data_IF_707185215859
#
_entry.id   IF_707185215859
#
_cell.length_a   1.000
_cell.length_b   1.000
_cell.length_c   1.000
_cell.angle_alpha   90.00
_cell.angle_beta   90.00
_cell.angle_gamma   90.00
#
_symmetry.space_group_name_H-M   'P 1'
#
loop_
_entity.id
_entity.type
_entity.pdbx_description
1 polymer ?
#
# COMPACT_ATOMS: atom_id res chain seq x y z
N UNK A 1 19.87 -36.05 -2.58
CA UNK A 1 20.19 -34.83 -2.22
C UNK A 1 19.21 -33.90 -1.85
N UNK A 2 20.00 -33.45 -0.37
CA UNK A 2 19.51 -32.51 0.22
C UNK A 2 20.07 -31.33 -0.15
N UNK A 3 18.74 -30.18 -0.56
CA UNK A 3 18.57 -28.60 -0.52
C UNK A 3 18.18 -28.12 0.94
N UNK A 4 18.77 -28.08 2.00
CA UNK A 4 18.13 -27.10 2.65
C UNK A 4 18.49 -25.57 1.88
N UNK A 5 16.83 -24.97 2.10
CA UNK A 5 16.68 -23.82 1.77
C UNK A 5 15.83 -23.03 2.02
N UNK A 6 16.13 -22.08 2.71
CA UNK A 6 15.80 -20.98 3.53
C UNK A 6 14.46 -20.79 3.58
N UNK A 7 14.44 -21.16 5.04
CA UNK A 7 13.17 -20.56 6.28
C UNK A 7 13.09 -19.04 5.83
N UNK A 8 14.05 -18.37 5.19
CA UNK A 8 14.08 -17.22 5.04
C UNK A 8 12.30 -16.09 4.87
N UNK A 9 11.88 -15.10 5.91
CA UNK A 9 10.68 -14.54 5.29
C UNK A 9 11.01 -13.80 4.22
N UNK A 10 10.47 -13.91 3.03
CA UNK A 10 10.35 -13.55 1.93
C UNK A 10 10.25 -11.98 2.00
N UNK A 11 11.00 -11.32 1.17
CA UNK A 11 11.42 -10.11 1.22
C UNK A 11 10.27 -8.76 1.00
N UNK A 12 10.29 -8.16 2.24
CA UNK A 12 8.70 -6.88 2.05
C UNK A 12 9.73 -5.61 1.31
N UNK A 13 9.17 -5.28 0.14
CA UNK A 13 9.44 -4.06 -0.88
C UNK A 13 8.45 -3.12 0.15
N UNK A 14 9.32 -1.83 -0.06
CA UNK A 14 8.84 -0.66 0.38
C UNK A 14 8.84 0.56 -0.75
N UNK A 15 7.73 1.51 -1.21
CA UNK A 15 8.09 2.21 -1.78
C UNK A 15 6.96 3.33 -1.06
N UNK A 16 7.62 4.60 -1.24
CA UNK A 16 7.20 5.70 -0.95
C UNK A 16 7.20 7.11 -1.99
N UNK A 17 6.13 7.20 -2.20
CA UNK A 17 5.57 8.36 -2.98
C UNK A 17 5.89 9.74 -2.38
N UNK A 18 5.82 10.48 -2.69
CA UNK A 18 5.62 11.48 -2.12
C UNK A 18 5.54 12.56 -3.59
N UNK A 19 4.50 13.84 -3.24
CA UNK A 19 4.40 14.75 -4.24
C UNK A 19 2.92 15.77 -3.68
N UNK A 20 2.68 16.63 -4.90
CA UNK A 20 1.16 17.48 -4.18
C UNK A 20 -0.10 16.92 -4.58
N UNK A 21 -1.17 17.53 -4.42
CA UNK A 21 -2.43 17.12 -4.70
C UNK A 21 -2.40 17.45 -6.40
N UNK A 22 -1.70 18.21 -6.80
CA UNK A 22 -1.49 18.45 -8.74
C UNK A 22 -0.85 16.60 -9.18
N UNK A 23 0.23 16.29 -8.48
CA UNK A 23 1.01 14.75 -8.61
C UNK A 23 -0.19 13.54 -8.77
N UNK A 24 -0.61 14.27 -7.32
CA UNK A 24 -1.37 12.85 -6.91
C UNK A 24 -2.76 12.38 -7.60
N UNK A 25 -3.05 13.21 -9.11
CA UNK A 25 -3.93 13.03 -10.16
C UNK A 25 -4.03 11.65 -10.64
N UNK A 26 -2.84 11.17 -10.87
CA UNK A 26 -2.86 9.65 -11.37
C UNK A 26 -2.89 9.00 -10.16
N UNK A 27 -3.71 7.77 -9.96
CA UNK A 27 -3.86 6.75 -8.85
C UNK A 27 -2.72 6.06 -9.01
N UNK A 28 -1.46 6.01 -7.89
CA UNK A 28 -0.16 5.69 -7.49
C UNK A 28 0.12 3.78 -7.49
N UNK A 29 -1.45 3.62 -7.13
CA UNK A 29 -1.63 1.74 -7.11
C UNK A 29 -1.65 1.50 -9.14
N UNK A 30 -2.05 2.56 -9.86
CA UNK A 30 -2.04 2.12 -11.34
C UNK A 30 -0.50 2.51 -11.76
N UNK A 31 0.14 3.11 -11.07
CA UNK A 31 1.61 3.64 -11.74
C UNK A 31 2.65 2.08 -11.35
N UNK A 32 2.01 0.61 -10.73
CA UNK A 32 2.40 -0.46 -10.90
C UNK A 32 1.80 -1.16 -11.66
N UNK A 33 0.85 -0.95 -11.71
CA UNK A 33 -0.32 -1.88 -12.55
C UNK A 33 -0.18 -1.86 -14.25
N UNK A 34 1.22 -2.08 -14.78
CA UNK A 34 1.47 -2.24 -16.48
C UNK A 34 0.55 -3.02 -16.31
N UNK A 35 0.20 -3.43 -17.92
CA UNK A 35 0.05 -4.47 -18.59
C UNK A 35 -0.11 -5.78 -17.94
N UNK A 36 -1.53 -6.02 -17.31
CA UNK A 36 -1.36 -7.31 -16.96
C UNK A 36 -1.80 -7.79 -16.01
N UNK A 37 -1.28 -6.53 -14.89
CA UNK A 37 -1.47 -6.99 -13.57
C UNK A 37 -3.26 -6.44 -13.22
N UNK A 38 -3.73 -6.91 -11.34
CA UNK A 38 -4.82 -7.22 -11.83
C UNK A 38 -4.61 -6.74 -9.82
N UNK A 39 -5.60 -5.95 -9.00
CA UNK A 39 -5.91 -5.40 -7.55
C UNK A 39 -6.65 -6.65 -7.56
N UNK A 40 -7.26 -7.68 -6.52
CA UNK A 40 -8.00 -8.87 -5.82
C UNK A 40 -8.07 -8.17 -4.05
N UNK A 41 -8.94 -7.97 -3.91
CA UNK A 41 -9.76 -7.61 -2.57
C UNK A 41 -9.23 -7.25 -1.74
N UNK A 42 -9.47 -5.63 -2.43
CA UNK A 42 -8.70 -4.11 -2.14
C UNK A 42 -9.96 -4.23 -0.55
N UNK A 43 -9.50 -3.77 0.55
CA UNK A 43 -10.27 -3.36 1.46
C UNK A 43 -9.52 -3.05 2.42
N UNK A 44 -9.99 -1.68 3.50
CA UNK A 44 -9.31 -0.96 4.56
C UNK A 44 -9.89 -1.77 5.85
N UNK A 45 -8.34 -1.84 6.30
CA UNK A 45 -7.76 -2.86 7.62
C UNK A 45 -7.26 -1.96 8.56
N UNK A 46 -7.47 -1.83 10.03
CA UNK A 46 -6.97 -1.20 10.90
C UNK A 46 -5.60 -1.78 10.85
N UNK A 47 -4.60 -1.05 11.05
CA UNK A 47 -3.32 -1.51 10.92
C UNK A 47 -2.86 -0.50 12.53
N UNK A 48 -2.75 -1.24 13.81
CA UNK A 48 -2.51 -1.13 15.28
C UNK A 48 -0.49 -0.35 15.16
N UNK A 49 -0.53 0.82 15.31
CA UNK A 49 0.45 0.91 15.92
C UNK A 49 0.97 1.86 16.98
N UNK A 50 1.28 1.29 17.93
CA UNK A 50 0.91 2.05 19.12
C UNK A 50 -0.21 2.06 19.87
N UNK A 51 -1.12 2.89 20.32
CA UNK A 51 -2.57 3.04 20.73
C UNK A 51 -3.16 3.66 19.55
N UNK A 52 -2.89 3.74 18.72
CA UNK A 52 -3.11 4.30 17.67
C UNK A 52 -3.90 3.16 16.45
N UNK A 53 -5.13 3.30 15.55
CA UNK A 53 -5.49 2.52 14.20
C UNK A 53 -4.96 3.51 13.58
N UNK A 54 -4.63 3.24 12.35
CA UNK A 54 -4.50 3.61 11.01
C UNK A 54 -4.98 3.04 10.37
N UNK A 55 -5.76 3.67 9.38
CA UNK A 55 -6.66 2.67 8.19
C UNK A 55 -5.51 2.75 7.11
N UNK A 56 -5.30 1.15 6.91
CA UNK A 56 -4.19 0.82 5.45
C UNK A 56 -5.36 -0.06 4.83
N UNK A 57 -5.17 0.32 3.65
CA UNK A 57 -5.26 -0.90 2.41
C UNK A 57 -4.72 -2.21 2.39
N UNK A 58 -4.99 -3.54 2.82
CA UNK A 58 -4.75 -4.46 2.24
C UNK A 58 -5.21 -5.09 1.31
N UNK A 59 -4.60 -5.19 0.35
CA UNK A 59 -5.08 -6.06 -1.34
C UNK A 59 -4.03 -7.09 -1.74
N UNK A 60 -4.71 -7.91 -3.18
CA UNK A 60 -3.22 -9.08 -3.47
C UNK A 60 -3.21 -8.48 -4.60
N UNK A 61 -2.02 -8.42 -5.63
CA UNK A 61 -1.86 -8.22 -7.06
C UNK A 61 -1.43 -9.25 -7.87
N UNK A 62 -2.10 -9.92 -8.65
CA UNK A 62 -1.72 -11.09 -9.56
C UNK A 62 -2.24 -10.71 -10.83
N UNK A 63 -0.98 -11.71 -11.34
CA UNK A 63 -1.20 -11.41 -13.25
C UNK A 63 -1.65 -12.72 -13.87
N UNK A 64 -3.23 -12.64 -14.55
CA UNK A 64 -4.07 -13.89 -14.38
C UNK A 64 -3.63 -14.58 -15.72
N UNK A 65 -2.63 -13.42 -16.92
CA UNK A 65 -1.65 -13.95 -17.67
C UNK A 65 -0.17 -14.37 -17.85
N UNK A 66 0.40 -14.68 -16.44
CA UNK A 66 1.61 -14.98 -16.41
C UNK A 66 1.35 -15.91 -14.92
N UNK A 67 0.87 -17.12 -15.00
CA UNK A 67 0.76 -17.90 -13.79
C UNK A 67 2.20 -18.19 -13.28
N UNK A 68 3.39 -18.41 -14.04
CA UNK A 68 4.54 -18.39 -13.34
C UNK A 68 4.96 -17.24 -12.71
N UNK A 69 4.48 -15.80 -12.35
CA UNK A 69 4.93 -15.29 -12.13
C UNK A 69 4.34 -15.13 -10.28
N UNK A 70 5.45 -14.55 -9.11
CA UNK A 70 4.50 -14.59 -7.78
C UNK A 70 3.64 -13.76 -7.95
N UNK A 71 2.31 -14.14 -7.08
CA UNK A 71 1.25 -13.34 -6.69
C UNK A 71 2.49 -12.02 -5.64
N UNK A 72 1.54 -10.75 -5.10
CA UNK A 72 2.35 -9.88 -4.37
C UNK A 72 0.78 -9.45 -2.92
N UNK A 73 0.94 -10.10 -1.45
CA UNK A 73 0.54 -9.16 -0.78
C UNK A 73 0.81 -7.90 -0.52
N UNK A 74 -0.05 -7.15 -0.64
CA UNK A 74 0.27 -5.34 -0.47
C UNK A 74 -0.93 -5.01 0.66
N UNK A 75 0.27 -4.27 1.51
CA UNK A 75 -0.34 -3.55 2.18
C UNK A 75 -0.18 -1.34 1.70
N UNK A 76 -0.82 -0.57 1.67
CA UNK A 76 -1.19 0.62 1.63
C UNK A 76 -1.39 1.76 1.98
N UNK A 77 -0.97 2.52 2.36
CA UNK A 77 -1.51 3.65 3.01
C UNK A 77 -1.46 4.89 2.31
N UNK A 78 -2.23 5.95 2.46
CA UNK A 78 -2.30 7.47 1.83
C UNK A 78 -2.36 8.25 2.99
N UNK A 79 -1.67 9.17 2.37
CA UNK A 79 -1.45 10.56 3.71
C UNK A 79 -1.73 11.86 2.98
N UNK A 80 -3.07 12.52 3.45
CA UNK A 80 -2.92 14.23 2.50
C UNK A 80 -2.48 14.61 3.58
N UNK A 81 -1.63 15.45 4.08
CA UNK A 81 -1.87 16.75 4.82
C UNK A 81 -1.40 16.42 6.16
N UNK A 82 -0.77 15.39 6.12
CA UNK A 82 -0.16 14.51 7.55
C UNK A 82 -1.24 14.07 7.63
N UNK A 83 -2.56 13.90 7.42
CA UNK A 83 -3.50 12.68 7.48
C UNK A 83 -3.23 11.32 7.15
N UNK A 84 -3.55 10.66 7.51
CA UNK A 84 -4.25 9.06 6.77
C UNK A 84 -5.50 8.93 6.63
N UNK A 85 -6.00 8.70 4.98
CA UNK A 85 -6.90 8.92 4.47
C UNK A 85 -7.25 7.17 3.76
N UNK A 86 -8.83 7.09 4.46
CA UNK A 86 -9.56 6.04 4.16
C UNK A 86 -9.99 5.20 2.98
N UNK A 87 -10.24 6.03 1.93
CA UNK A 87 -10.85 6.16 0.46
C UNK A 87 -10.28 6.81 -0.87
N UNK A 88 -9.88 5.95 -1.69
CA UNK A 88 -9.85 6.49 -3.21
C UNK A 88 -10.97 7.56 -3.18
N UNK A 89 -12.21 7.34 -2.94
CA UNK A 89 -12.96 8.59 -3.20
C UNK A 89 -12.46 9.79 -2.09
N UNK A 90 -12.50 9.27 -1.58
CA UNK A 90 -11.96 10.86 -0.36
C UNK A 90 -10.81 11.48 -0.63
N UNK A 91 -10.07 10.28 -1.88
CA UNK A 91 -8.45 11.29 -2.24
C UNK A 91 -8.95 12.06 -3.15
N UNK A 92 -10.19 11.45 -3.92
CA UNK A 92 -10.45 12.39 -5.20
C UNK A 92 -11.08 13.20 -4.94
N UNK A 93 -12.04 13.33 -4.05
CA UNK A 93 -12.73 14.53 -3.35
C UNK A 93 -11.91 15.54 -2.72
N UNK A 94 -11.15 15.39 -1.80
CA UNK A 94 -10.33 16.35 -1.83
C UNK A 94 -9.39 16.99 -2.60
N UNK A 95 -8.46 16.06 -3.63
CA UNK A 95 -7.77 16.83 -4.91
C UNK A 95 -8.72 17.46 -5.43
N UNK A 96 -9.99 17.03 -5.89
CA UNK A 96 -11.09 18.07 -6.63
C UNK A 96 -11.47 19.30 -5.80
N UNK A 97 -11.74 19.16 -4.56
CA UNK A 97 -11.84 19.84 -3.63
C UNK A 97 -10.61 20.90 -3.67
N UNK A 98 -9.61 20.49 -3.52
CA UNK A 98 -8.26 21.71 -3.65
C UNK A 98 -7.97 22.07 -4.72
N UNK A 99 -8.41 21.51 -5.57
CA UNK A 99 -8.33 21.90 -7.19
C UNK A 99 -9.67 23.38 -7.09
N UNK A 100 -10.90 23.21 -6.42
CA UNK A 100 -11.58 24.11 -6.55
C UNK A 100 -11.09 25.28 -5.82
N UNK A 101 -11.15 24.68 -4.72
CA UNK A 101 -10.81 26.39 -3.38
C UNK A 101 -9.54 26.90 -3.26
N UNK A 102 -8.65 26.65 -4.85
CA UNK A 102 -7.39 27.29 -5.20
C UNK A 102 -6.52 26.77 -3.87
N UNK A 103 -6.25 25.72 -2.92
CA UNK A 103 -5.44 25.08 -1.90
C UNK A 103 -4.58 24.69 -3.43
N UNK A 104 -3.17 24.78 -3.15
CA UNK A 104 -2.06 24.45 -3.87
C UNK A 104 -1.39 24.27 -2.94
N UNK A 105 -0.37 22.76 -3.33
CA UNK A 105 0.76 22.27 -3.26
C UNK A 105 0.28 21.48 -1.70
N UNK A 106 -1.10 21.17 -1.88
CA UNK A 106 -1.14 20.12 -0.33
C UNK A 106 0.00 19.09 -0.93
N UNK A 107 0.94 18.58 0.76
CA UNK A 107 1.59 17.33 0.61
C UNK A 107 0.77 16.34 0.83
N UNK A 108 1.25 14.95 -0.70
CA UNK A 108 0.63 13.98 -0.17
C UNK A 108 1.60 12.66 -0.29
N UNK A 109 0.94 12.09 0.16
CA UNK A 109 2.52 10.75 0.75
C UNK A 109 1.36 9.27 0.32
N UNK A 110 1.87 8.49 -0.74
CA UNK A 110 1.56 7.17 -0.57
C UNK A 110 2.77 6.14 -0.42
N UNK A 111 2.46 5.65 0.94
CA UNK A 111 3.33 4.54 1.09
C UNK A 111 2.74 2.80 0.64
N UNK A 112 3.92 2.04 0.45
CA UNK A 112 3.34 1.03 -0.18
C UNK A 112 4.19 -0.21 0.08
N UNK A 113 3.66 -1.03 0.85
CA UNK A 113 4.53 -2.30 1.42
C UNK A 113 4.33 -3.38 0.52
N UNK A 114 5.17 -4.42 -0.32
CA UNK A 114 4.74 -5.33 -1.42
C UNK A 114 5.54 -6.48 -0.33
N UNK A 115 5.39 -8.10 -0.90
CA UNK A 115 5.77 -9.02 -0.34
C UNK A 115 5.57 -9.89 -1.59
N UNK A 116 6.28 -10.87 -2.09
CA UNK A 116 5.86 -11.78 -3.50
C UNK A 116 5.52 -13.16 -2.07
N UNK A 117 4.20 -13.50 -2.68
CA UNK A 117 3.80 -15.41 -2.48
C UNK A 117 3.48 -15.81 -3.55
N UNK A 118 3.41 -17.41 -3.46
CA UNK A 118 2.68 -17.90 -4.43
C UNK A 118 1.19 -17.52 -5.13
N UNK A 119 1.15 -17.53 -6.12
CA UNK A 119 0.58 -17.35 -7.39
C UNK A 119 -1.38 -18.74 -6.96
N UNK A 120 -0.78 -19.52 -6.20
CA UNK A 120 -1.58 -20.86 -5.29
C UNK A 120 -2.38 -20.75 -4.30
N UNK A 121 -1.00 -19.50 -3.41
CA UNK A 121 -1.67 -19.62 -2.02
C UNK A 121 -3.42 -18.51 -2.05
N UNK A 122 -4.27 -19.09 -2.13
CA UNK A 122 -5.48 -18.37 -1.46
C UNK A 122 -5.33 -16.68 -0.94
N UNK A 123 -6.21 -15.99 -1.44
CA UNK A 123 -6.00 -15.04 -1.08
C UNK A 123 -6.25 -15.05 0.99
N UNK A 124 -5.97 -14.69 1.90
CA UNK A 124 -6.21 -14.40 3.41
C UNK A 124 -7.16 -13.41 3.49
N UNK A 125 -7.42 -13.50 4.46
CA UNK A 125 -8.43 -12.20 4.99
C UNK A 125 -7.43 -11.25 5.63
N UNK A 126 -6.76 -10.58 5.47
CA UNK A 126 -6.15 -9.14 5.48
C UNK A 126 -4.74 -9.56 5.25
N UNK A 127 -3.91 -8.44 5.32
CA UNK A 127 -2.37 -8.20 5.31
C UNK A 127 -1.40 -9.44 5.92
N UNK A 128 -0.41 -10.04 5.74
CA UNK A 128 -0.04 -10.91 6.59
C UNK A 128 0.95 -10.51 7.97
N UNK A 129 0.94 -10.66 8.82
CA UNK A 129 1.12 -10.15 10.17
C UNK A 129 2.22 -9.90 9.63
N UNK A 130 3.29 -10.13 9.20
CA UNK A 130 5.06 -9.83 9.19
C UNK A 130 4.96 -8.24 7.94
N UNK A 131 4.10 -8.39 7.32
CA UNK A 131 3.81 -7.44 6.59
C UNK A 131 3.43 -6.10 6.99
N UNK A 132 2.12 -6.33 8.17
CA UNK A 132 1.56 -5.17 8.83
C UNK A 132 2.61 -4.98 10.04
N UNK A 133 3.20 -5.31 10.55
CA UNK A 133 4.19 -5.55 11.56
C UNK A 133 5.73 -4.27 10.85
N UNK A 134 6.11 -4.57 9.95
CA UNK A 134 6.96 -3.64 8.97
C UNK A 134 6.71 -2.62 8.11
N UNK A 135 5.01 -2.17 8.16
CA UNK A 135 4.47 -1.05 8.04
C UNK A 135 4.07 -0.46 9.10
N UNK A 136 3.92 -1.09 10.31
CA UNK A 136 3.57 -0.53 11.31
C UNK A 136 4.83 -0.15 12.26
N UNK A 137 6.07 -0.36 12.11
CA UNK A 137 7.42 0.10 12.58
C UNK A 137 7.68 1.01 11.57
N UNK A 138 7.39 1.09 10.51
CA UNK A 138 8.17 2.15 9.45
C UNK A 138 7.09 3.26 9.82
N UNK A 139 5.73 3.27 9.56
CA UNK A 139 4.86 4.24 10.21
C UNK A 139 5.27 4.87 11.42
N UNK A 140 5.60 4.04 12.60
CA UNK A 140 6.18 5.22 13.76
C UNK A 140 7.20 5.75 13.78
N UNK A 141 7.98 5.14 13.01
CA UNK A 141 9.23 6.17 12.62
C UNK A 141 9.17 7.28 12.02
N UNK A 142 8.47 6.93 10.88
CA UNK A 142 7.91 8.32 9.88
C UNK A 142 6.92 9.41 10.99
N UNK A 143 6.15 9.05 11.46
CA UNK A 143 5.47 9.93 12.66
C UNK A 143 6.32 10.41 14.20
N UNK A 144 6.64 9.97 14.20
CA UNK A 144 7.37 9.96 15.33
C UNK A 144 8.61 11.38 14.87
N UNK A 145 9.20 11.79 13.84
CA UNK A 145 10.00 12.61 13.47
C UNK A 145 9.52 14.02 12.86
N UNK A 146 8.07 14.51 13.85
CA UNK A 146 7.64 15.80 13.92
C UNK A 146 8.32 16.33 15.09
#
# INVERSE_FOLDING_TARGET
>A
PSSAGNDATPPIEFVLIGGTDRDALHDPRSCLIGGGWTIESDRSEPLTVGAVDLPAHSCRIVNPTLPDKPAYDMLYIYVVDGKVIESATQIRAQLLASALIGKKNTPVYYLRFLRPVDQSDQAKNGAPEDLRRFAGTMWQELALTK
#
